data_IF_519301971131
#
_entry.id   IF_519301971131
#
_cell.length_a   1.000
_cell.length_b   1.000
_cell.length_c   1.000
_cell.angle_alpha   90.00
_cell.angle_beta   90.00
_cell.angle_gamma   90.00
#
_symmetry.space_group_name_H-M   'P 1'
#
loop_
_entity.id
_entity.type
_entity.pdbx_description
1 polymer ?
#
# COMPACT_ATOMS: atom_id res chain seq x y z
N UNK A 1 65.15 3.55 39.89
CA UNK A 1 64.87 3.82 38.81
C UNK A 1 63.82 2.78 38.04
N UNK A 2 62.62 2.48 37.80
CA UNK A 2 62.22 1.72 36.90
C UNK A 2 61.16 2.92 36.33
N UNK A 3 61.81 2.79 34.77
CA UNK A 3 61.01 3.92 33.82
C UNK A 3 59.83 2.79 33.57
N UNK A 4 58.79 3.07 34.34
CA UNK A 4 57.25 2.74 33.80
C UNK A 4 57.07 2.84 32.18
N UNK A 5 57.09 1.87 31.49
CA UNK A 5 56.46 2.50 29.70
C UNK A 5 55.01 2.88 29.88
N UNK A 6 54.61 4.01 29.49
CA UNK A 6 53.16 4.12 29.11
C UNK A 6 52.43 2.99 28.52
N UNK A 7 51.24 2.46 29.31
CA UNK A 7 50.72 1.28 29.34
C UNK A 7 50.07 1.08 27.78
N UNK A 8 50.30 0.69 26.88
CA UNK A 8 49.86 0.18 25.38
C UNK A 8 48.62 -0.06 25.13
N UNK A 9 48.15 -0.94 26.32
CA UNK A 9 46.94 -1.42 26.53
C UNK A 9 45.53 -0.24 26.58
N UNK A 10 46.09 0.84 27.81
CA UNK A 10 45.26 1.89 28.03
C UNK A 10 45.25 2.91 26.33
N UNK A 11 46.17 2.73 25.79
CA UNK A 11 46.51 3.55 24.55
C UNK A 11 44.73 2.97 23.47
N UNK A 12 45.69 1.75 23.22
CA UNK A 12 44.36 1.22 22.40
C UNK A 12 42.82 1.18 22.61
N UNK A 13 42.44 0.73 24.04
CA UNK A 13 41.38 0.78 24.73
C UNK A 13 40.44 2.22 23.92
N UNK A 14 41.63 3.16 24.61
CA UNK A 14 40.92 4.64 24.20
C UNK A 14 40.51 4.90 22.61
N UNK A 15 40.97 4.80 21.88
CA UNK A 15 41.59 4.29 20.17
C UNK A 15 40.19 3.68 20.07
N UNK A 16 39.90 2.81 20.44
CA UNK A 16 38.14 1.85 20.14
C UNK A 16 37.64 2.35 21.19
N UNK A 17 37.47 3.35 22.01
CA UNK A 17 36.27 4.07 22.01
C UNK A 17 36.36 5.04 21.51
N UNK A 18 37.39 6.12 21.01
CA UNK A 18 37.08 6.97 20.33
C UNK A 18 36.67 6.44 18.70
N UNK A 19 36.68 5.37 18.41
CA UNK A 19 36.34 4.53 17.02
C UNK A 19 34.66 4.45 17.17
N UNK A 20 34.05 3.87 18.31
CA UNK A 20 33.14 3.92 18.41
C UNK A 20 31.53 4.82 18.50
N UNK A 21 32.79 6.12 19.32
CA UNK A 21 32.34 7.10 19.01
C UNK A 21 32.01 7.77 17.85
N UNK A 22 33.12 8.03 17.15
CA UNK A 22 33.21 8.38 16.00
C UNK A 22 32.16 7.90 14.97
N UNK A 23 31.85 6.66 14.38
CA UNK A 23 30.69 5.78 14.10
C UNK A 23 29.02 6.10 14.67
N UNK A 24 28.75 6.13 15.62
CA UNK A 24 27.85 6.42 16.19
C UNK A 24 27.73 8.01 16.09
N UNK A 25 28.52 9.43 15.99
CA UNK A 25 28.26 10.41 15.60
C UNK A 25 27.82 10.36 14.01
N UNK A 26 28.84 10.07 13.03
CA UNK A 26 28.60 10.15 11.81
C UNK A 26 27.23 9.37 11.75
N UNK A 27 26.29 8.12 12.34
CA UNK A 27 25.47 7.93 12.34
C UNK A 27 24.40 8.61 12.41
N UNK A 28 24.32 9.66 13.89
CA UNK A 28 23.75 10.66 14.22
C UNK A 28 23.46 12.06 13.30
N UNK A 29 24.73 11.99 13.21
CA UNK A 29 24.39 13.53 12.20
C UNK A 29 24.01 13.17 10.67
N UNK A 30 23.92 11.85 10.46
CA UNK A 30 23.19 11.67 8.74
C UNK A 30 22.16 11.61 8.98
N UNK A 31 21.62 13.03 7.95
CA UNK A 31 20.04 13.01 7.63
C UNK A 31 19.47 12.18 7.48
N UNK A 32 19.85 10.65 7.08
CA UNK A 32 18.55 9.57 6.50
C UNK A 32 19.78 8.56 7.47
N UNK A 33 20.07 8.58 9.02
CA UNK A 33 20.78 7.68 9.51
C UNK A 33 21.29 6.36 8.47
N UNK A 34 22.79 7.02 7.82
CA UNK A 34 22.97 5.87 6.71
C UNK A 34 24.84 5.65 7.86
N UNK A 35 24.97 4.15 7.30
CA UNK A 35 26.38 3.80 7.81
C UNK A 35 27.59 4.55 7.43
N UNK A 36 28.90 4.08 7.81
CA UNK A 36 30.02 4.29 7.43
C UNK A 36 30.68 3.29 6.73
N UNK A 37 31.48 3.82 5.65
CA UNK A 37 32.03 2.78 5.10
C UNK A 37 33.55 2.07 5.74
N UNK A 38 33.87 0.99 6.26
CA UNK A 38 34.42 0.90 6.82
C UNK A 38 35.98 0.60 6.49
N UNK A 39 36.47 0.51 4.66
CA UNK A 39 36.97 1.24 3.76
C UNK A 39 37.63 2.35 4.46
N UNK A 40 36.21 3.24 3.80
CA UNK A 40 36.66 4.81 4.39
C UNK A 40 37.34 5.25 5.63
N UNK A 41 36.84 4.66 6.62
CA UNK A 41 37.52 4.92 7.96
C UNK A 41 38.82 4.06 8.00
N UNK A 42 39.30 3.11 7.88
CA UNK A 42 40.46 2.52 7.90
C UNK A 42 41.49 3.13 7.23
N UNK A 43 41.29 3.61 5.86
CA UNK A 43 41.99 4.31 4.99
C UNK A 43 42.43 6.23 5.63
N UNK A 44 41.60 6.64 6.18
CA UNK A 44 40.98 7.62 6.90
C UNK A 44 42.31 7.83 8.25
N UNK A 45 42.43 6.66 8.99
CA UNK A 45 43.44 6.25 9.83
C UNK A 45 45.11 5.43 9.72
N UNK A 46 45.12 5.03 8.60
CA UNK A 46 45.87 4.77 8.24
C UNK A 46 47.54 4.95 9.12
N UNK A 47 47.80 6.10 9.36
CA UNK A 47 48.94 6.67 9.74
C UNK A 47 48.33 6.25 11.48
N UNK A 48 47.40 5.78 12.05
CA UNK A 48 47.51 5.71 13.57
C UNK A 48 48.13 4.65 14.01
N UNK A 49 48.72 4.47 15.02
CA UNK A 49 49.51 3.48 16.03
C UNK A 49 49.05 1.96 15.68
N UNK A 50 47.76 2.47 15.84
CA UNK A 50 46.75 0.89 15.99
C UNK A 50 46.07 0.16 14.88
N UNK A 51 46.14 -0.84 15.10
CA UNK A 51 45.34 -1.65 13.65
C UNK A 51 43.88 -1.40 14.26
N UNK A 52 43.55 -0.65 13.23
CA UNK A 52 41.80 0.18 13.12
C UNK A 52 41.04 -0.97 12.61
N UNK A 53 41.22 -1.82 11.88
CA UNK A 53 40.97 -3.18 11.25
C UNK A 53 40.28 -4.10 12.32
N UNK A 54 41.39 -4.67 12.98
CA UNK A 54 41.33 -5.42 14.05
C UNK A 54 40.12 -4.38 15.48
N UNK A 55 40.68 -3.48 16.11
CA UNK A 55 39.58 -2.40 16.71
C UNK A 55 38.45 -2.57 16.20
N UNK A 56 37.81 -2.47 14.82
CA UNK A 56 36.81 -2.33 14.68
C UNK A 56 36.12 -3.68 14.55
N UNK A 57 36.78 -4.97 14.36
CA UNK A 57 36.51 -6.33 14.45
C UNK A 57 36.28 -6.73 15.88
N UNK A 58 36.94 -6.12 16.87
CA UNK A 58 36.79 -6.41 18.17
C UNK A 58 35.61 -5.77 18.73
N UNK A 59 35.24 -4.05 18.44
CA UNK A 59 34.20 -3.67 18.37
C UNK A 59 32.57 -4.23 18.09
N UNK A 60 33.04 -5.26 16.72
CA UNK A 60 31.67 -5.91 16.55
C UNK A 60 31.67 -7.24 17.25
N UNK A 61 32.69 -7.57 17.75
CA UNK A 61 32.55 -8.90 18.72
C UNK A 61 31.96 -8.57 20.05
N UNK A 62 31.70 -7.49 20.54
CA UNK A 62 31.45 -6.82 21.94
C UNK A 62 30.28 -6.60 21.53
N UNK A 63 29.59 -5.97 20.43
CA UNK A 63 28.48 -5.63 20.15
C UNK A 63 27.91 -4.45 20.57
N UNK A 64 29.17 -3.51 20.12
CA UNK A 64 28.87 -2.00 19.86
C UNK A 64 28.96 -1.56 18.75
N UNK A 65 29.60 -2.14 17.64
CA UNK A 65 29.10 -2.29 16.41
C UNK A 65 28.51 -2.75 15.30
N UNK A 66 27.93 -3.07 14.30
CA UNK A 66 27.07 -3.80 13.61
C UNK A 66 27.50 -3.57 12.26
N UNK A 67 28.42 -4.66 11.62
CA UNK A 67 29.10 -4.71 10.46
C UNK A 67 27.74 -5.22 9.19
N UNK A 68 27.23 -3.97 8.08
CA UNK A 68 26.60 -4.82 7.11
C UNK A 68 27.05 -5.24 6.34
N UNK A 69 26.81 -6.02 5.20
CA UNK A 69 27.69 -6.38 4.00
C UNK A 69 26.60 -6.17 2.96
N UNK A 70 25.47 -5.37 3.02
CA UNK A 70 24.48 -5.74 1.77
C UNK A 70 23.86 -7.26 1.63
N UNK A 71 24.16 -8.46 1.93
CA UNK A 71 23.48 -9.61 1.68
C UNK A 71 22.09 -9.82 2.18
N UNK A 72 21.59 -8.70 3.16
CA UNK A 72 20.20 -9.07 3.31
C UNK A 72 19.19 -8.22 2.45
N UNK A 73 20.03 -6.90 1.98
CA UNK A 73 19.44 -5.78 1.48
C UNK A 73 20.79 -5.14 0.88
N UNK A 74 20.45 -5.28 -1.00
CA UNK A 74 21.68 -4.85 -1.84
C UNK A 74 22.13 -3.09 -1.35
N UNK A 75 21.66 -2.21 -1.32
CA UNK A 75 21.94 -1.21 -0.42
C UNK A 75 22.81 -1.54 1.39
N UNK A 76 23.91 -1.50 1.35
CA UNK A 76 24.25 -1.82 2.58
C UNK A 76 24.65 -0.46 3.79
N UNK A 77 24.40 0.29 2.97
CA UNK A 77 24.06 1.89 3.63
C UNK A 77 22.81 2.45 4.29
N UNK A 78 22.05 1.32 4.40
CA UNK A 78 21.27 1.67 5.08
C UNK A 78 21.01 0.23 5.61
N UNK A 79 20.21 0.46 7.19
CA UNK A 79 19.56 -0.79 7.53
C UNK A 79 18.14 -1.20 7.48
N UNK A 80 18.39 -1.90 6.26
CA UNK A 80 17.08 -2.70 5.77
C UNK A 80 15.89 -3.09 6.46
N UNK A 81 16.77 -4.14 7.29
CA UNK A 81 15.69 -4.70 8.21
C UNK A 81 16.73 -5.22 9.04
N UNK A 82 16.34 -5.40 10.57
CA UNK A 82 16.94 -5.45 11.63
C UNK A 82 18.16 -6.26 12.26
N UNK A 83 18.95 -5.56 12.87
CA UNK A 83 20.66 -6.54 13.12
C UNK A 83 20.09 -8.05 13.39
N UNK A 84 20.87 -8.90 12.54
CA UNK A 84 21.38 -9.71 13.24
C UNK A 84 22.09 -10.12 15.09
N UNK A 85 22.02 -10.99 15.75
CA UNK A 85 23.08 -10.99 17.26
C UNK A 85 24.36 -10.67 16.32
N UNK A 86 24.99 -10.23 18.00
CA UNK A 86 26.31 -10.09 17.80
C UNK A 86 27.15 -10.94 17.28
N UNK A 87 26.82 -12.46 17.91
CA UNK A 87 27.97 -13.53 17.62
C UNK A 87 27.59 -13.72 15.91
N UNK A 88 26.34 -13.86 15.61
CA UNK A 88 26.31 -14.01 13.80
C UNK A 88 26.66 -13.22 12.91
N UNK A 89 26.66 -11.52 13.71
CA UNK A 89 27.46 -10.75 12.89
C UNK A 89 28.97 -10.42 12.74
N UNK A 90 29.53 -11.04 14.11
CA UNK A 90 31.09 -11.78 14.30
C UNK A 90 31.37 -12.66 13.23
N UNK A 91 30.55 -13.81 12.97
CA UNK A 91 31.02 -14.95 12.55
C UNK A 91 31.08 -14.62 10.59
N UNK A 92 30.23 -13.48 10.73
CA UNK A 92 29.69 -13.27 9.28
C UNK A 92 31.40 -12.29 8.73
N UNK A 93 31.89 -11.34 9.69
CA UNK A 93 32.98 -10.07 9.53
C UNK A 93 34.17 -11.59 9.69
N UNK A 94 34.45 -12.31 9.99
CA UNK A 94 35.41 -13.34 10.35
C UNK A 94 35.28 -14.38 8.75
N UNK A 95 34.16 -14.45 8.32
CA UNK A 95 33.70 -15.15 7.15
C UNK A 95 34.20 -14.38 5.60
N UNK A 96 34.00 -13.13 5.91
CA UNK A 96 34.34 -12.10 4.69
C UNK A 96 36.02 -11.63 4.67
N UNK A 97 36.71 -12.04 5.88
CA UNK A 97 37.93 -11.88 6.33
C UNK A 97 38.45 -10.82 6.60
N UNK A 98 37.32 -9.97 7.51
CA UNK A 98 37.33 -8.63 7.31
C UNK A 98 36.43 -8.00 8.06
N UNK A 99 36.13 -6.26 7.73
CA UNK A 99 35.44 -5.35 7.97
C UNK A 99 35.27 -4.61 6.92
N UNK A 100 36.29 -4.42 5.98
CA UNK A 100 37.32 -3.33 5.19
C UNK A 100 35.69 -3.31 4.19
N UNK A 101 35.02 -4.56 3.68
CA UNK A 101 33.77 -4.20 2.83
C UNK A 101 32.54 -3.63 3.15
N UNK A 102 32.39 -3.67 4.33
CA UNK A 102 31.49 -3.17 5.73
C UNK A 102 31.08 -1.82 5.54
N UNK A 103 29.77 -1.88 5.71
CA UNK A 103 28.94 -0.74 6.45
C UNK A 103 28.81 -0.53 7.78
N UNK A 104 29.75 -0.23 8.92
CA UNK A 104 29.53 0.10 9.61
C UNK A 104 28.20 0.94 10.54
N UNK A 105 27.80 0.58 11.59
CA UNK A 105 26.45 0.96 12.72
C UNK A 105 26.76 1.03 13.76
N UNK A 106 26.57 1.97 14.47
CA UNK A 106 26.44 1.70 16.32
C UNK A 106 25.22 0.62 16.72
N UNK A 107 25.70 0.14 17.31
CA UNK A 107 24.19 -0.87 17.70
C UNK A 107 23.07 -0.28 18.57
N UNK A 108 21.81 -0.69 18.60
CA UNK A 108 20.93 -0.24 19.58
C UNK A 108 21.29 -0.53 20.59
N UNK A 109 21.84 -0.96 21.22
CA UNK A 109 22.68 -1.04 22.78
C UNK A 109 23.61 0.11 23.23
N UNK A 110 24.55 0.21 21.60
CA UNK A 110 24.84 1.59 21.90
C UNK A 110 24.51 3.15 21.97
N UNK A 111 23.60 2.92 21.22
CA UNK A 111 22.60 4.20 21.33
C UNK A 111 21.56 4.23 21.41
N UNK A 112 21.30 3.30 22.78
CA UNK A 112 20.54 4.27 23.94
C UNK A 112 21.58 4.43 24.81
N UNK A 113 22.25 3.66 25.20
CA UNK A 113 23.63 4.19 26.29
C UNK A 113 23.45 5.32 25.96
N UNK A 114 23.46 5.91 24.93
CA UNK A 114 23.46 7.44 24.45
C UNK A 114 22.56 8.14 24.38
N UNK A 115 21.52 7.98 24.94
CA UNK A 115 20.14 8.18 24.97
C UNK A 115 19.62 9.32 23.25
N UNK A 116 20.12 8.68 22.56
CA UNK A 116 20.46 8.58 21.22
C UNK A 116 18.54 9.28 20.62
N UNK A 117 18.02 8.65 21.19
CA UNK A 117 16.23 8.95 20.82
C UNK A 117 16.14 10.41 21.27
N UNK A 118 16.80 10.82 22.57
CA UNK A 118 16.45 12.33 22.95
C UNK A 118 16.33 13.17 22.33
N UNK A 119 17.57 13.51 21.37
CA UNK A 119 17.69 14.39 20.14
C UNK A 119 16.13 14.46 19.65
N UNK A 120 15.61 13.78 19.59
CA UNK A 120 14.19 13.91 18.76
C UNK A 120 12.69 14.43 19.70
N UNK A 121 13.06 15.22 19.99
CA UNK A 121 11.70 15.43 20.81
C UNK A 121 10.61 15.62 19.99
N UNK A 122 9.17 15.12 20.09
CA UNK A 122 8.09 14.98 19.71
C UNK A 122 8.25 14.49 18.12
N UNK A 123 9.29 13.72 17.58
CA UNK A 123 9.43 12.84 16.51
C UNK A 123 9.60 11.67 16.59
N UNK A 124 8.63 10.76 17.34
CA UNK A 124 8.37 9.45 17.63
C UNK A 124 9.51 8.72 16.18
N UNK A 125 9.38 8.10 15.32
CA UNK A 125 9.90 7.83 14.39
C UNK A 125 11.36 8.28 13.89
N UNK A 126 11.82 9.26 13.68
CA UNK A 126 12.83 9.48 14.19
C UNK A 126 14.00 9.22 14.76
N UNK A 127 13.16 9.29 16.39
CA UNK A 127 13.48 8.70 17.85
C UNK A 127 14.25 7.16 17.81
N UNK A 128 13.25 6.81 16.74
CA UNK A 128 13.30 5.48 16.43
C UNK A 128 14.58 4.44 15.59
N UNK A 129 14.79 5.50 14.45
CA UNK A 129 15.38 5.37 13.55
C UNK A 129 16.76 5.74 14.94
N UNK A 130 16.82 6.83 14.95
CA UNK A 130 18.00 7.17 15.94
C UNK A 130 18.48 5.93 17.10
N UNK A 131 17.83 5.51 17.34
CA UNK A 131 17.85 4.24 18.32
C UNK A 131 18.31 2.78 17.49
N UNK A 132 18.55 2.77 16.82
CA UNK A 132 19.15 1.73 15.56
C UNK A 132 17.97 1.17 15.16
N UNK A 133 16.60 1.86 14.91
CA UNK A 133 15.70 0.54 14.21
C UNK A 133 15.95 0.75 12.90
N UNK A 134 15.96 -0.50 12.06
CA UNK A 134 15.49 -0.78 10.57
C UNK A 134 15.07 0.16 9.92
N UNK A 135 15.44 0.57 8.48
CA UNK A 135 14.53 1.86 7.81
C UNK A 135 13.60 1.01 7.29
N UNK A 136 13.25 -0.14 7.11
CA UNK A 136 12.38 -0.75 5.79
C UNK A 136 11.46 -1.28 7.09
N UNK A 137 12.30 -1.00 8.58
CA UNK A 137 10.64 -1.97 9.57
C UNK A 137 9.30 -1.02 9.27
N UNK A 138 8.22 -1.72 9.54
CA UNK A 138 6.93 -0.74 8.99
C UNK A 138 6.08 -0.87 10.40
N UNK A 139 6.05 0.42 10.42
CA UNK A 139 4.76 0.83 12.00
C UNK A 139 3.18 0.89 11.20
N UNK A 140 2.41 0.36 11.84
CA UNK A 140 0.95 0.08 11.54
C UNK A 140 -0.25 1.03 12.15
N UNK A 141 -1.38 1.18 11.66
CA UNK A 141 -1.88 2.78 11.88
C UNK A 141 -3.18 2.07 11.48
N UNK A 142 -4.57 2.12 12.39
CA UNK A 142 -5.40 2.38 12.23
C UNK A 142 -5.69 3.31 10.92
N UNK A 143 -6.27 3.02 10.09
CA UNK A 143 -6.69 3.51 8.75
C UNK A 143 -7.17 4.63 8.89
N UNK A 144 -7.64 4.91 9.90
CA UNK A 144 -8.05 6.50 10.23
C UNK A 144 -7.36 7.79 10.29
N UNK A 145 -6.27 7.27 10.82
CA UNK A 145 -4.88 8.67 10.19
C UNK A 145 -4.89 8.95 8.96
N UNK A 146 -5.56 7.99 7.48
CA UNK A 146 -5.93 9.22 6.65
C UNK A 146 -6.95 9.68 6.33
N UNK A 147 -7.83 9.70 7.35
CA UNK A 147 -9.06 10.42 7.13
C UNK A 147 -8.94 12.24 6.78
N UNK A 148 -8.11 12.71 7.71
CA UNK A 148 -7.58 14.11 7.66
C UNK A 148 -6.78 14.78 6.03
N UNK A 149 -6.72 13.54 5.35
CA UNK A 149 -5.85 13.93 3.89
C UNK A 149 -6.72 13.46 3.10
N UNK A 150 -7.63 12.63 3.37
CA UNK A 150 -8.69 12.48 2.27
C UNK A 150 -9.71 13.16 2.16
N UNK A 151 -10.21 13.50 3.74
CA UNK A 151 -11.17 14.65 3.31
C UNK A 151 -10.91 16.13 3.45
N UNK A 152 -9.88 16.44 3.07
CA UNK A 152 -8.92 18.08 3.25
C UNK A 152 -8.57 18.26 1.70
N UNK A 153 -9.58 18.66 0.76
CA UNK A 153 -9.17 18.95 -0.46
C UNK A 153 -7.70 19.48 -0.43
N UNK A 154 -7.18 20.61 -0.11
CA UNK A 154 -5.47 20.48 0.12
C UNK A 154 -4.59 19.71 0.11
N UNK A 155 -4.78 18.56 0.47
CA UNK A 155 -4.12 17.51 0.16
C UNK A 155 -4.43 16.22 -1.37
N UNK A 156 -3.57 15.72 -1.71
CA UNK A 156 -3.49 14.93 -3.15
C UNK A 156 -3.24 13.89 -2.46
N UNK A 157 -4.35 12.85 -2.23
CA UNK A 157 -4.43 11.43 -1.81
C UNK A 157 -4.88 10.29 -2.89
N UNK A 158 -4.11 9.06 -2.47
CA UNK A 158 -4.34 7.78 -3.08
C UNK A 158 -4.57 6.86 -2.36
N UNK A 159 -5.20 5.72 -2.52
CA UNK A 159 -5.57 4.70 -2.02
C UNK A 159 -6.05 3.24 -2.75
N UNK A 160 -5.19 2.64 -2.60
CA UNK A 160 -5.63 1.27 -3.78
C UNK A 160 -4.80 -0.02 -2.94
N UNK A 161 -4.10 -0.92 -3.20
CA UNK A 161 -2.48 -1.52 -2.55
C UNK A 161 -1.87 -0.92 -1.72
N UNK A 162 -0.91 0.26 -2.34
CA UNK A 162 -0.94 1.22 -1.90
C UNK A 162 -1.27 2.55 -1.78
N UNK A 163 -0.82 3.35 -1.31
CA UNK A 163 -1.22 4.89 -1.67
C UNK A 163 0.32 6.08 -1.11
N UNK A 164 -0.24 7.43 -1.72
CA UNK A 164 0.99 8.05 -1.05
C UNK A 164 -0.21 9.82 -0.64
N UNK A 165 0.80 10.47 -0.33
CA UNK A 165 0.21 11.53 0.20
C UNK A 165 0.99 13.07 -0.40
N UNK A 166 0.54 13.95 -1.07
CA UNK A 166 1.07 14.97 -1.29
C UNK A 166 0.00 16.32 -0.48
N UNK A 167 0.95 17.02 0.08
CA UNK A 167 0.12 18.72 0.31
C UNK A 167 0.53 19.16 -1.13
N UNK A 168 -0.54 20.08 -1.13
CA UNK A 168 -0.79 21.03 -2.48
C UNK A 168 -0.02 22.44 -2.19
N UNK A 169 0.08 23.15 -2.83
CA UNK A 169 0.59 24.30 -3.14
C UNK A 169 0.10 25.41 -2.39
N UNK A 170 0.49 25.76 -1.22
CA UNK A 170 0.09 26.78 -0.04
C UNK A 170 -1.09 26.09 0.85
N UNK A 171 -0.17 24.91 1.09
CA UNK A 171 -0.79 23.81 2.68
C UNK A 171 0.51 24.30 3.49
N UNK A 172 -0.31 24.81 5.15
CA UNK A 172 0.70 24.95 5.94
C UNK A 172 1.46 23.90 6.41
N UNK A 173 1.52 22.51 6.38
CA UNK A 173 2.49 21.65 6.36
C UNK A 173 2.61 20.99 4.85
N UNK A 174 4.15 21.04 4.41
CA UNK A 174 4.14 20.60 2.86
C UNK A 174 4.46 19.23 3.71
N UNK A 175 3.47 18.09 3.51
CA UNK A 175 3.39 16.79 3.46
C UNK A 175 3.79 16.26 2.44
N UNK A 176 4.83 15.06 2.78
CA UNK A 176 4.97 14.30 1.79
C UNK A 176 5.47 12.85 2.30
N UNK A 177 4.25 12.33 1.85
CA UNK A 177 4.26 10.61 2.32
C UNK A 177 4.23 9.95 1.26
N UNK A 178 5.39 9.50 0.51
CA UNK A 178 6.12 9.13 -1.10
C UNK A 178 5.45 7.66 -1.19
N UNK A 179 5.05 6.73 -0.02
CA UNK A 179 4.31 5.72 -0.18
C UNK A 179 4.32 5.09 1.32
N UNK A 180 2.77 4.43 1.44
CA UNK A 180 2.21 3.62 1.79
C UNK A 180 1.61 2.40 1.89
N UNK A 181 1.41 0.95 2.42
CA UNK A 181 0.28 -0.28 2.41
C UNK A 181 -0.73 -0.18 2.95
N UNK A 182 -1.53 -0.54 2.41
CA UNK A 182 -2.82 -1.48 3.03
C UNK A 182 -2.23 -2.52 4.04
N UNK A 183 -2.00 -2.82 5.05
CA UNK A 183 -2.26 -3.94 6.00
C UNK A 183 -3.21 -5.22 6.10
N UNK A 184 -2.62 -6.33 6.04
CA UNK A 184 -3.80 -7.13 6.80
C UNK A 184 -3.32 -8.61 7.39
N UNK A 185 -3.93 -9.02 8.29
CA UNK A 185 -3.80 -10.03 9.46
C UNK A 185 -3.75 -10.97 9.03
N UNK A 186 -3.02 -11.89 9.50
CA UNK A 186 -2.21 -13.65 9.16
C UNK A 186 -3.94 -14.54 9.24
N UNK A 187 -4.55 -13.58 10.18
CA UNK A 187 -5.37 -14.80 10.22
C UNK A 187 -7.15 -14.15 9.11
N UNK A 188 -7.01 -15.33 8.16
CA UNK A 188 -7.69 -15.37 6.87
C UNK A 188 -9.28 -14.50 7.30
N UNK A 189 -9.75 -14.77 8.67
CA UNK A 189 -10.89 -14.06 9.22
C UNK A 189 -11.17 -12.44 9.29
N UNK A 190 -10.04 -12.46 9.58
CA UNK A 190 -10.23 -10.48 9.58
C UNK A 190 -10.06 -10.03 8.62
N UNK A 191 -11.39 -8.86 8.37
CA UNK A 191 -11.34 -8.02 7.35
C UNK A 191 -10.81 -6.76 7.26
N UNK A 192 -10.26 -6.55 8.43
CA UNK A 192 -9.73 -5.24 9.34
C UNK A 192 -8.51 -4.87 8.01
N UNK A 193 -8.29 -3.64 7.84
CA UNK A 193 -7.60 -2.54 7.25
C UNK A 193 -7.04 -2.09 8.17
N UNK A 194 -5.13 -2.00 8.05
CA UNK A 194 -4.67 -1.40 8.62
C UNK A 194 -3.87 -0.86 7.35
N UNK A 195 -3.31 0.39 8.05
CA UNK A 195 -2.17 1.42 7.24
C UNK A 195 -0.87 0.97 8.10
N UNK A 196 0.42 0.70 6.85
CA UNK A 196 1.65 0.11 7.13
C UNK A 196 2.73 1.05 6.10
N UNK A 197 3.64 2.06 7.40
CA UNK A 197 4.40 2.83 6.93
C UNK A 197 6.17 2.58 7.07
N UNK A 198 6.51 2.20 6.47
CA UNK A 198 8.62 2.02 6.91
C UNK A 198 8.56 3.29 7.58
N UNK A 199 9.79 2.89 8.86
CA UNK A 199 10.40 4.20 9.71
C UNK A 199 10.97 5.40 8.69
N UNK A 200 11.68 4.76 7.72
CA UNK A 200 11.98 5.92 6.70
C UNK A 200 11.02 6.80 6.13
N UNK A 201 10.14 6.61 5.98
CA UNK A 201 8.62 7.50 5.26
C UNK A 201 8.37 8.16 6.55
N UNK A 202 8.35 7.54 7.60
CA UNK A 202 7.65 8.47 8.92
C UNK A 202 8.65 9.40 8.93
N UNK A 203 10.06 9.12 8.96
CA UNK A 203 10.76 9.65 9.47
C UNK A 203 10.71 11.31 8.63
N UNK A 204 10.54 11.42 7.56
CA UNK A 204 10.34 12.74 6.74
C UNK A 204 9.46 13.48 6.62
N UNK A 205 8.48 12.72 7.61
CA UNK A 205 7.44 14.03 8.07
C UNK A 205 7.93 14.86 9.30
N UNK A 206 6.62 15.82 9.49
CA UNK A 206 7.37 16.89 10.32
C UNK A 206 6.85 16.47 11.75
N UNK A 207 7.94 16.90 13.01
CA UNK A 207 7.78 16.36 14.40
C UNK A 207 6.26 15.92 14.61
N UNK A 208 5.37 17.05 14.80
CA UNK A 208 3.89 17.11 14.98
C UNK A 208 2.78 16.16 13.90
N UNK A 209 3.69 16.01 12.58
CA UNK A 209 2.88 14.82 11.89
C UNK A 209 3.38 13.66 12.17
N UNK A 210 4.40 13.06 12.88
CA UNK A 210 5.05 12.38 13.53
C UNK A 210 4.47 11.97 14.56
N UNK A 211 3.59 12.81 15.75
CA UNK A 211 2.80 13.27 16.64
C UNK A 211 1.80 12.39 16.42
N UNK A 212 1.14 12.77 15.29
CA UNK A 212 -0.49 12.63 14.84
C UNK A 212 -0.35 11.21 14.39
N UNK A 213 0.66 10.82 13.39
CA UNK A 213 0.24 9.37 13.65
C UNK A 213 0.67 8.33 13.98
N UNK A 214 1.58 9.02 15.83
CA UNK A 214 1.76 8.43 16.63
C UNK A 214 0.45 8.34 17.10
N UNK A 215 -0.33 9.27 17.13
CA UNK A 215 -1.95 8.90 18.22
C UNK A 215 -3.08 7.59 17.22
N UNK A 216 -2.34 7.15 16.49
CA UNK A 216 -3.19 6.95 15.38
C UNK A 216 -2.51 5.00 15.28
N UNK A 217 -1.46 4.53 15.82
CA UNK A 217 -0.80 3.45 16.17
C UNK A 217 -1.63 2.73 16.45
N UNK A 218 -1.73 1.34 15.73
CA UNK A 218 -2.97 0.11 15.98
C UNK A 218 -1.88 -0.53 17.29
N UNK A 219 -3.10 -0.65 18.35
CA UNK A 219 -2.46 -1.42 19.40
C UNK A 219 -1.36 -2.83 19.29
N UNK A 220 -1.89 -3.67 17.83
CA UNK A 220 -1.14 -4.58 17.14
C UNK A 220 -0.27 -3.91 16.10
N UNK A 221 1.15 -4.42 16.04
CA UNK A 221 2.26 -4.31 14.65
C UNK A 221 2.01 -5.50 14.61
N UNK A 222 1.89 -6.90 14.65
CA UNK A 222 2.01 -8.16 13.81
C UNK A 222 1.24 -8.66 12.55
N UNK A 223 0.94 -7.62 11.91
CA UNK A 223 0.83 -7.15 10.63
C UNK A 223 1.80 -7.00 8.98
N UNK A 224 1.06 -7.73 8.12
CA UNK A 224 1.56 -7.81 7.16
C UNK A 224 1.41 -6.61 5.61
N UNK A 225 2.36 -6.28 5.97
CA UNK A 225 2.01 -5.33 4.21
C UNK A 225 1.47 -6.06 2.59
N UNK A 226 0.69 -5.63 1.78
CA UNK A 226 0.38 -6.35 0.93
C UNK A 226 1.69 -6.96 0.09
N UNK A 227 1.96 -7.84 -0.17
CA UNK A 227 3.03 -8.25 -1.09
C UNK A 227 3.43 -7.86 -2.41
N UNK A 228 1.81 -7.50 -3.46
CA UNK A 228 2.23 -6.61 -4.39
C UNK A 228 2.75 -4.94 -4.09
N UNK A 229 2.54 -4.59 -2.83
CA UNK A 229 3.31 -3.52 -2.18
C UNK A 229 5.07 -3.84 -2.02
N UNK A 230 4.93 -4.58 -1.05
CA UNK A 230 6.45 -4.81 -0.83
C UNK A 230 7.02 -5.23 -1.96
N UNK A 231 7.19 -6.01 -3.10
CA UNK A 231 7.64 -6.38 -4.21
C UNK A 231 8.06 -5.34 -4.59
N UNK A 232 7.77 -4.52 -5.20
CA UNK A 232 8.46 -3.42 -5.95
C UNK A 232 9.09 -2.06 -5.22
N UNK A 233 8.27 -2.43 -4.10
CA UNK A 233 8.90 -0.93 -3.02
C UNK A 233 10.02 -1.45 -2.37
N UNK A 234 10.06 -2.69 -1.61
CA UNK A 234 11.71 -3.20 -0.72
C UNK A 234 12.19 -4.19 -1.38
N UNK A 235 11.84 -5.44 -2.57
CA UNK A 235 12.40 -5.93 -3.23
C UNK A 235 13.12 -5.57 -4.16
N UNK A 236 12.71 -4.69 -5.02
CA UNK A 236 13.05 -4.56 -6.72
C UNK A 236 12.50 -5.16 -7.26
N UNK A 237 11.42 -6.20 -7.38
CA UNK A 237 10.57 -7.28 -7.54
C UNK A 237 9.00 -6.28 -8.40
N UNK A 238 8.92 -7.36 -9.78
CA UNK A 238 7.52 -6.91 -10.59
C UNK A 238 6.13 -7.44 -9.41
N UNK A 239 5.25 -6.27 -9.58
CA UNK A 239 3.60 -6.97 -8.61
C UNK A 239 3.39 -7.98 -9.82
N UNK A 240 2.62 -8.96 -8.86
CA UNK A 240 2.36 -10.16 -9.67
C UNK A 240 0.84 -9.67 -10.18
N UNK A 241 -0.21 -9.22 -9.02
CA UNK A 241 -1.57 -9.15 -9.77
C UNK A 241 -2.16 -7.22 -9.07
N UNK A 242 -3.04 -6.91 -9.45
CA UNK A 242 -3.82 -5.64 -9.13
C UNK A 242 -4.80 -5.65 -8.48
N UNK A 243 -5.36 -5.10 -7.70
CA UNK A 243 -6.28 -4.90 -6.88
C UNK A 243 -7.96 -5.09 -7.45
N UNK A 244 -8.89 -5.22 -6.87
CA UNK A 244 -9.93 -5.77 -7.28
C UNK A 244 -10.85 -4.30 -7.72
N UNK A 245 -10.57 -2.99 -7.39
CA UNK A 245 -10.96 -1.66 -7.61
C UNK A 245 -10.24 -0.93 -9.14
N UNK A 246 -9.05 -1.51 -9.00
CA UNK A 246 -8.09 -1.21 -10.60
C UNK A 246 -8.37 -1.95 -11.65
N UNK A 247 -8.75 -3.58 -11.05
CA UNK A 247 -9.42 -4.53 -12.26
C UNK A 247 -10.58 -4.20 -12.88
N UNK A 248 -11.66 -3.41 -12.19
CA UNK A 248 -13.21 -3.17 -12.45
C UNK A 248 -12.51 -2.02 -13.68
N UNK A 249 -12.18 -1.11 -13.21
CA UNK A 249 -11.43 0.25 -14.45
C UNK A 249 -11.35 -0.44 -15.32
N UNK A 250 -10.06 -1.50 -15.43
CA UNK A 250 -9.78 -1.97 -16.23
C UNK A 250 -10.42 -2.89 -17.65
N UNK A 251 -11.60 -3.73 -16.75
CA UNK A 251 -12.40 -4.34 -17.65
C UNK A 251 -13.32 -3.37 -18.24
N UNK A 252 -13.67 -2.38 -17.44
CA UNK A 252 -14.54 -1.14 -18.30
C UNK A 252 -13.89 -0.65 -19.29
N UNK A 253 -12.55 -0.40 -19.43
CA UNK A 253 -12.08 0.34 -20.90
C UNK A 253 -11.89 -0.97 -21.68
N UNK A 254 -11.18 -2.68 -21.51
CA UNK A 254 -12.05 -3.04 -22.37
C UNK A 254 -13.04 -3.64 -22.66
N UNK A 255 -14.02 -3.12 -22.00
CA UNK A 255 -15.34 -3.49 -22.19
C UNK A 255 -15.80 -2.64 -23.64
N UNK A 256 -15.47 -1.20 -23.40
CA UNK A 256 -15.47 -0.13 -24.53
C UNK A 256 -15.05 -0.52 -25.92
N UNK A 257 -13.53 -1.00 -25.42
CA UNK A 257 -12.57 -0.85 -26.66
C UNK A 257 -13.36 -2.19 -27.62
N UNK A 258 -13.74 -3.32 -26.81
CA UNK A 258 -14.40 -4.45 -27.76
C UNK A 258 -15.78 -3.58 -28.17
N UNK A 259 -15.99 -2.98 -27.69
CA UNK A 259 -17.29 -2.19 -28.25
C UNK A 259 -17.25 -1.30 -29.32
N UNK A 260 -16.42 -0.61 -29.57
CA UNK A 260 -15.65 0.16 -30.29
C UNK A 260 -15.24 -0.92 -32.02
N UNK A 261 -14.64 -2.06 -31.29
CA UNK A 261 -14.27 -3.37 -32.54
C UNK A 261 -14.83 -3.89 -33.06
N UNK A 262 -16.22 -4.02 -32.32
CA UNK A 262 -17.26 -5.08 -33.22
C UNK A 262 -18.69 -3.95 -33.65
N UNK A 263 -18.27 -2.56 -33.81
CA UNK A 263 -19.74 -1.00 -34.02
C UNK A 263 -20.38 -1.18 -33.28
N UNK A 264 -20.06 -1.24 -32.02
CA UNK A 264 -21.45 -0.95 -31.00
C UNK A 264 -20.92 0.18 -30.14
N UNK A 265 -22.03 1.41 -30.32
CA UNK A 265 -21.65 2.41 -29.23
C UNK A 265 -21.53 1.69 -27.47
N UNK A 266 -20.60 2.44 -27.27
CA UNK A 266 -19.77 2.51 -25.86
C UNK A 266 -20.79 1.64 -24.41
N UNK A 267 -20.39 0.93 -23.80
CA UNK A 267 -21.10 0.58 -22.91
C UNK A 267 -20.81 0.94 -21.67
N UNK A 268 -19.89 1.86 -21.34
CA UNK A 268 -19.84 2.25 -20.43
C UNK A 268 -19.70 4.00 -21.17
N UNK A 269 -20.50 5.17 -20.59
CA UNK A 269 -20.54 6.46 -20.58
C UNK A 269 -19.00 7.03 -20.82
N UNK A 270 -18.62 6.38 -19.11
CA UNK A 270 -17.13 7.56 -18.74
C UNK A 270 -16.29 6.60 -18.53
N UNK A 271 -15.10 6.44 -18.84
CA UNK A 271 -14.01 5.72 -18.46
C UNK A 271 -12.87 6.45 -17.05
N UNK A 272 -12.86 5.74 -16.04
CA UNK A 272 -12.37 6.39 -15.08
C UNK A 272 -10.69 5.81 -15.16
N UNK A 273 -9.97 6.40 -15.67
CA UNK A 273 -8.27 6.53 -15.51
C UNK A 273 -8.02 7.20 -14.09
N UNK A 274 -6.49 7.02 -14.09
CA UNK A 274 -5.54 7.31 -12.96
C UNK A 274 -5.99 8.44 -12.24
N UNK A 275 -6.24 9.43 -13.19
CA UNK A 275 -6.37 11.12 -13.05
C UNK A 275 -7.78 11.27 -12.65
N UNK A 276 -8.99 10.40 -13.03
CA UNK A 276 -10.48 10.85 -12.90
C UNK A 276 -10.75 9.67 -11.78
N UNK A 277 -10.14 8.92 -11.21
CA UNK A 277 -10.55 7.73 -10.12
C UNK A 277 -10.90 8.71 -9.18
N UNK A 278 -12.15 8.13 -8.64
CA UNK A 278 -12.96 9.01 -8.00
C UNK A 278 -12.01 8.87 -6.11
N UNK A 279 -12.03 9.48 -5.42
CA UNK A 279 -11.27 9.70 -4.15
C UNK A 279 -11.71 8.60 -2.92
N UNK A 280 -13.05 8.64 -3.04
CA UNK A 280 -13.93 7.80 -2.42
C UNK A 280 -13.83 6.24 -2.93
N UNK A 281 -13.33 5.98 -4.35
CA UNK A 281 -13.33 4.67 -4.77
C UNK A 281 -12.16 4.10 -4.13
N UNK A 282 -11.94 3.34 -3.10
CA UNK A 282 -11.17 2.62 -2.07
C UNK A 282 -11.69 1.90 -0.99
N UNK A 283 -10.77 2.01 -0.41
CA UNK A 283 -11.31 1.03 1.01
C UNK A 283 -11.68 1.75 2.29
N UNK A 284 -12.45 1.24 2.55
CA UNK A 284 -13.28 2.16 3.78
C UNK A 284 -11.81 2.83 4.74
N UNK A 285 -11.32 3.29 5.13
CA UNK A 285 -10.31 3.74 5.90
C UNK A 285 -10.95 3.78 7.76
N UNK A 286 -12.75 4.31 7.88
CA UNK A 286 -13.09 3.97 9.29
C UNK A 286 -14.25 3.16 8.57
N UNK A 287 -14.66 1.94 9.35
CA UNK A 287 -15.71 0.74 8.82
C UNK A 287 -16.94 1.35 9.47
N UNK A 288 -17.48 2.27 9.05
CA UNK A 288 -18.98 3.24 9.69
C UNK A 288 -20.23 3.10 8.24
N UNK A 289 -21.17 3.27 8.71
CA UNK A 289 -22.11 2.68 7.85
C UNK A 289 -22.43 3.89 6.28
N UNK A 290 -21.86 5.38 7.36
CA UNK A 290 -21.35 6.23 6.32
C UNK A 290 -20.57 6.20 5.35
N UNK A 291 -19.64 5.43 5.83
CA UNK A 291 -18.40 5.25 4.78
C UNK A 291 -18.86 4.16 3.54
N UNK A 292 -19.53 2.97 4.18
CA UNK A 292 -19.61 1.93 3.45
C UNK A 292 -21.21 2.55 2.59
N UNK A 293 -21.70 3.74 2.57
CA UNK A 293 -22.81 3.96 2.01
C UNK A 293 -22.38 5.14 1.22
N UNK A 294 -21.75 5.85 1.35
CA UNK A 294 -20.54 6.52 0.25
C UNK A 294 -20.13 5.70 -1.04
N UNK A 295 -19.44 4.65 -0.16
CA UNK A 295 -19.02 3.57 -1.45
C UNK A 295 -19.70 3.15 -2.42
N UNK A 296 -20.74 2.69 -1.58
CA UNK A 296 -21.83 1.70 -2.22
C UNK A 296 -22.86 3.04 -3.55
N UNK A 297 -22.74 4.82 -3.00
CA UNK A 297 -23.22 5.25 -4.11
C UNK A 297 -22.47 5.35 -5.29
N UNK A 298 -21.03 5.25 -4.99
CA UNK A 298 -19.54 5.83 -5.77
C UNK A 298 -20.12 4.11 -6.72
N UNK A 299 -19.88 3.14 -6.32
CA UNK A 299 -19.83 1.75 -6.81
C UNK A 299 -21.05 1.88 -8.14
N UNK A 300 -22.52 2.22 -7.27
CA UNK A 300 -23.70 2.43 -8.14
C UNK A 300 -23.31 3.38 -9.36
N UNK A 301 -22.93 4.62 -9.20
CA UNK A 301 -22.57 5.18 -10.12
C UNK A 301 -21.51 4.93 -11.05
N UNK A 302 -20.05 4.14 -10.98
CA UNK A 302 -19.68 3.53 -11.93
C UNK A 302 -20.08 2.50 -12.77
N UNK A 303 -20.71 1.32 -11.88
CA UNK A 303 -21.05 0.50 -12.79
C UNK A 303 -23.06 0.22 -13.56
N UNK A 304 -23.83 1.31 -13.21
CA UNK A 304 -25.04 1.09 -13.00
C UNK A 304 -25.76 2.66 -14.27
N UNK A 305 -25.58 3.83 -13.11
CA UNK A 305 -25.70 5.08 -14.10
C UNK A 305 -24.53 5.29 -15.21
N UNK A 306 -23.67 4.73 -14.77
CA UNK A 306 -22.90 4.80 -16.21
C UNK A 306 -23.27 3.96 -17.46
N UNK A 307 -24.00 2.88 -17.19
CA UNK A 307 -24.29 2.93 -18.60
C UNK A 307 -24.99 3.18 -20.09
N UNK A 308 -24.66 2.86 -21.13
CA UNK A 308 -24.59 3.65 -22.31
C UNK A 308 -26.08 3.55 -22.84
N UNK A 309 -27.77 3.79 -22.87
CA UNK A 309 -28.62 3.01 -23.10
C UNK A 309 -28.38 2.96 -25.03
N UNK A 310 -27.62 3.79 -25.72
CA UNK A 310 -27.38 3.41 -27.03
C UNK A 310 -27.10 2.10 -27.04
N UNK A 311 -25.92 1.27 -26.78
CA UNK A 311 -25.51 0.12 -26.87
C UNK A 311 -26.72 -1.24 -26.51
N UNK A 312 -27.41 -0.77 -25.80
CA UNK A 312 -28.69 -1.59 -25.66
C UNK A 312 -29.77 -1.53 -27.00
N UNK A 313 -29.74 -0.35 -27.57
CA UNK A 313 -30.74 -0.03 -28.56
C UNK A 313 -30.22 -0.92 -30.02
N UNK A 314 -28.46 -0.46 -29.48
CA UNK A 314 -27.93 -1.23 -30.99
C UNK A 314 -28.35 -2.71 -31.10
N UNK A 315 -28.10 -3.46 -29.23
CA UNK A 315 -28.38 -4.87 -29.14
C UNK A 315 -29.64 -5.10 -29.22
N UNK A 316 -30.68 -4.71 -29.81
CA UNK A 316 -32.09 -5.15 -29.95
C UNK A 316 -32.89 -5.52 -28.86
N UNK A 317 -32.20 -5.05 -27.49
CA UNK A 317 -32.77 -4.81 -26.24
C UNK A 317 -34.23 -3.52 -26.36
N UNK A 318 -35.24 -3.82 -26.00
CA UNK A 318 -36.61 -2.78 -25.68
C UNK A 318 -36.15 -2.21 -24.76
N UNK A 319 -36.30 0.05 -25.20
CA UNK A 319 -35.76 0.61 -23.85
C UNK A 319 -37.29 1.21 -23.05
N UNK A 320 -38.17 0.36 -23.56
CA UNK A 320 -39.44 0.79 -22.67
C UNK A 320 -39.96 -0.72 -22.41
N UNK A 321 -40.99 0.02 -21.35
CA UNK A 321 -41.36 -1.47 -20.88
C UNK A 321 -43.25 -1.04 -20.67
N UNK A 322 -44.26 -1.80 -21.05
CA UNK A 322 -45.47 -1.67 -20.63
C UNK A 322 -45.72 -2.01 -18.93
N UNK A 323 -46.09 -0.72 -18.32
CA UNK A 323 -46.26 -0.27 -16.82
C UNK A 323 -47.69 -0.13 -16.78
N UNK A 324 -48.21 -0.26 -15.82
CA UNK A 324 -50.28 -0.18 -15.48
C UNK A 324 -49.36 0.69 -14.15
N UNK A 325 -50.28 1.94 -14.17
CA UNK A 325 -50.65 3.31 -12.79
C UNK A 325 -51.09 2.18 -11.87
N UNK A 326 -51.54 3.00 -10.93
CA UNK A 326 -52.84 2.39 -9.79
C UNK A 326 -53.96 2.65 -9.82
N UNK A 327 -54.68 3.18 -11.34
CA UNK A 327 -55.64 2.95 -11.73
C UNK A 327 -56.04 2.05 -12.90
N UNK A 328 -54.70 1.01 -13.04
CA UNK A 328 -55.17 0.63 -13.90
C UNK A 328 -54.56 0.74 -15.65
N UNK A 329 -54.31 1.97 -16.16
CA UNK A 329 -54.06 2.46 -17.53
C UNK A 329 -52.83 1.89 -17.72
N UNK A 330 -52.48 1.45 -19.02
CA UNK A 330 -51.46 1.03 -19.44
C UNK A 330 -50.47 1.83 -19.99
N UNK A 331 -48.90 2.33 -19.54
CA UNK A 331 -48.41 3.23 -19.97
C UNK A 331 -47.35 2.95 -20.75
N UNK A 332 -46.21 3.38 -21.89
CA UNK A 332 -44.98 2.90 -21.71
C UNK A 332 -44.04 3.89 -21.06
N UNK A 333 -43.00 3.13 -20.29
CA UNK A 333 -42.11 3.41 -18.86
C UNK A 333 -40.88 3.50 -19.55
N UNK A 334 -39.66 3.99 -19.33
CA UNK A 334 -38.26 3.91 -19.47
C UNK A 334 -37.84 2.49 -18.65
N UNK A 335 -37.18 1.65 -19.43
CA UNK A 335 -36.83 0.51 -18.70
C UNK A 335 -35.16 0.85 -17.88
N UNK A 336 -34.95 0.20 -16.28
CA UNK A 336 -33.61 0.43 -16.36
C UNK A 336 -32.25 0.05 -17.09
N UNK A 337 -31.58 0.32 -16.70
CA UNK A 337 -30.08 0.67 -17.29
C UNK A 337 -29.84 -1.17 -17.04
N UNK A 338 -30.32 -1.34 -15.62
CA UNK A 338 -29.43 -2.60 -15.12
C UNK A 338 -30.15 -3.67 -15.53
N UNK A 339 -31.70 -3.69 -15.50
CA UNK A 339 -32.64 -4.73 -16.33
C UNK A 339 -32.14 -4.63 -17.96
N UNK A 340 -31.75 -3.75 -18.54
CA UNK A 340 -31.52 -4.04 -20.11
C UNK A 340 -30.16 -4.99 -19.91
N UNK A 341 -29.11 -4.36 -19.49
CA UNK A 341 -27.88 -4.99 -18.98
C UNK A 341 -28.28 -6.61 -17.92
N UNK A 342 -29.04 -7.12 -17.43
CA UNK A 342 -29.37 -8.19 -17.46
C UNK A 342 -29.86 -9.30 -18.53
N UNK A 343 -30.97 -8.45 -19.04
CA UNK A 343 -31.51 -8.87 -20.19
C UNK A 343 -30.57 -9.37 -21.63
N UNK A 344 -29.63 -8.36 -21.87
CA UNK A 344 -28.82 -8.24 -22.93
C UNK A 344 -27.70 -9.82 -22.67
N UNK A 345 -27.01 -9.77 -21.00
CA UNK A 345 -26.10 -11.00 -20.65
C UNK A 345 -27.13 -12.02 -21.22
N UNK A 346 -28.44 -12.38 -20.51
CA UNK A 346 -29.03 -13.42 -20.80
C UNK A 346 -29.32 -13.35 -22.26
N UNK A 347 -29.61 -13.22 -23.00
CA UNK A 347 -29.93 -12.85 -24.54
C UNK A 347 -28.47 -13.46 -25.10
N UNK A 348 -27.11 -13.33 -24.72
CA UNK A 348 -26.01 -13.12 -25.19
C UNK A 348 -25.58 -14.13 -24.91
N UNK A 349 -25.85 -15.38 -23.36
CA UNK A 349 -25.08 -16.54 -23.03
C UNK A 349 -25.56 -17.16 -23.73
N UNK A 350 -25.09 -18.39 -24.68
CA UNK A 350 -25.56 -19.76 -25.05
C UNK A 350 -25.45 -20.71 -24.10
N UNK A 351 -24.71 -20.92 -23.06
CA UNK A 351 -24.20 -21.90 -22.36
C UNK A 351 -23.94 -21.17 -20.86
N UNK A 352 -24.20 -21.46 -19.63
CA UNK A 352 -24.04 -20.92 -18.21
C UNK A 352 -23.89 -21.78 -16.97
N UNK A 353 -22.97 -22.84 -17.60
CA UNK A 353 -23.01 -23.98 -16.13
C UNK A 353 -22.64 -23.53 -15.31
N UNK A 354 -21.97 -22.42 -14.92
CA UNK A 354 -21.53 -21.69 -13.51
C UNK A 354 -22.42 -20.63 -12.87
N UNK A 355 -23.30 -20.33 -13.33
CA UNK A 355 -24.65 -19.36 -13.24
C UNK A 355 -23.56 -17.87 -13.00
N UNK A 356 -22.51 -17.33 -14.04
CA UNK A 356 -22.00 -16.35 -14.18
C UNK A 356 -22.86 -15.12 -14.20
N UNK A 357 -24.07 -14.97 -14.75
CA UNK A 357 -24.87 -14.37 -15.55
C UNK A 357 -25.74 -13.89 -14.61
N UNK A 358 -26.67 -14.98 -13.58
CA UNK A 358 -27.39 -14.88 -12.83
C UNK A 358 -26.86 -14.25 -11.84
N UNK A 359 -25.30 -14.55 -11.08
CA UNK A 359 -24.69 -13.94 -10.51
C UNK A 359 -23.98 -12.36 -10.48
N UNK A 360 -23.56 -12.12 -11.73
CA UNK A 360 -23.56 -10.52 -12.24
C UNK A 360 -24.57 -10.00 -11.97
N UNK A 361 -26.22 -10.55 -12.24
CA UNK A 361 -27.27 -9.72 -11.87
C UNK A 361 -27.71 -9.66 -10.56
N UNK A 362 -27.54 -10.59 -10.01
CA UNK A 362 -27.32 -10.27 -8.62
C UNK A 362 -26.90 -9.26 -7.87
N UNK A 363 -25.74 -9.29 -7.83
CA UNK A 363 -24.58 -8.26 -7.11
C UNK A 363 -24.80 -6.98 -7.58
N UNK A 364 -25.06 -6.87 -9.18
CA UNK A 364 -25.75 -5.42 -9.98
C UNK A 364 -26.67 -4.94 -9.12
N UNK A 365 -28.01 -6.01 -8.60
CA UNK A 365 -29.15 -5.56 -8.08
C UNK A 365 -29.31 -4.96 -6.28
N UNK A 366 -28.04 -5.64 -5.95
CA UNK A 366 -27.40 -5.34 -4.33
C UNK A 366 -27.49 -4.16 -4.29
N UNK A 367 -26.33 -4.24 -5.16
CA UNK A 367 -25.67 -2.31 -4.94
C UNK A 367 -26.73 -1.44 -5.44
N UNK A 368 -27.05 -1.98 -6.59
CA UNK A 368 -28.81 -0.91 -6.73
C UNK A 368 -29.45 -0.91 -5.48
N UNK A 369 -29.94 -1.63 -4.94
CA UNK A 369 -30.99 -1.74 -3.85
C UNK A 369 -30.13 -1.33 -2.68
N UNK A 370 -29.10 -1.35 -2.42
CA UNK A 370 -28.02 -0.66 -0.92
C UNK A 370 -27.86 0.61 -1.27
N UNK A 371 -28.07 1.07 -2.41
CA UNK A 371 -27.90 2.58 -2.38
C UNK A 371 -29.04 3.13 -2.01
N UNK A 372 -30.31 2.24 -2.65
CA UNK A 372 -31.99 2.80 -2.65
C UNK A 372 -32.19 2.73 -1.03
N UNK A 373 -31.48 1.91 -0.19
CA UNK A 373 -31.60 2.02 0.90
C UNK A 373 -31.31 2.90 2.01
N UNK A 374 -29.65 2.76 1.59
CA UNK A 374 -29.37 4.35 1.95
C UNK A 374 -30.08 5.54 1.80
N UNK A 375 -30.50 6.27 0.55
CA UNK A 375 -30.82 7.39 0.13
C UNK A 375 -32.43 7.89 0.71
N UNK A 376 -33.02 6.77 1.49
CA UNK A 376 -34.82 6.47 1.77
C UNK A 376 -34.65 6.38 3.46
N UNK A 377 -33.45 6.61 3.99
CA UNK A 377 -33.57 6.40 5.86
C UNK A 377 -32.16 7.27 6.17
N UNK A 378 -32.49 8.36 7.11
CA UNK A 378 -31.54 8.84 7.95
C UNK A 378 -31.10 7.73 9.08
N UNK A 379 -30.44 7.69 8.89
CA UNK A 379 -29.66 6.68 10.11
C UNK A 379 -28.29 7.15 11.05
N UNK A 380 -28.37 6.66 12.21
CA UNK A 380 -27.22 7.46 12.94
C UNK A 380 -25.64 6.35 12.31
N UNK A 381 -24.67 7.20 12.53
CA UNK A 381 -23.08 6.62 11.99
C UNK A 381 -23.10 6.03 12.91
N UNK A 382 -22.72 4.54 12.84
CA UNK A 382 -22.26 3.77 13.63
C UNK A 382 -20.93 3.54 13.11
N UNK A 383 -20.22 3.09 14.19
CA UNK A 383 -18.84 1.92 13.33
C UNK A 383 -19.17 0.94 13.55
N UNK A 384 -19.14 -0.03 12.65
CA UNK A 384 -19.54 -1.49 12.48
C UNK A 384 -18.30 -2.35 10.92
N UNK A 385 -17.37 -2.75 11.93
CA UNK A 385 -16.58 -3.67 10.95
C UNK A 385 -16.80 -4.36 10.21
N UNK A 386 -18.15 -4.95 10.21
CA UNK A 386 -18.70 -5.80 9.60
C UNK A 386 -18.63 -5.13 8.22
N UNK A 387 -18.73 -3.91 8.10
CA UNK A 387 -18.59 -2.17 6.46
C UNK A 387 -17.14 -3.43 5.81
N UNK A 388 -16.02 -3.40 6.09
CA UNK A 388 -15.18 -4.08 5.40
C UNK A 388 -15.44 -5.45 5.06
N UNK A 389 -15.83 -6.13 5.19
CA UNK A 389 -16.61 -7.73 4.45
C UNK A 389 -17.19 -7.52 3.91
N UNK A 390 -18.66 -6.05 3.86
CA UNK A 390 -18.91 -6.22 2.72
C UNK A 390 -19.03 -5.55 1.77
N UNK A 391 -17.96 -4.13 2.34
CA UNK A 391 -17.53 -3.63 1.33
C UNK A 391 -16.26 -5.12 -0.02
N UNK A 392 -16.00 -5.80 0.57
CA UNK A 392 -15.28 -6.48 0.31
C UNK A 392 -15.87 -7.62 -0.52
N UNK A 393 -17.01 -8.13 -0.37
CA UNK A 393 -18.16 -8.87 -0.89
C UNK A 393 -18.34 -8.42 -2.42
N UNK A 394 -19.10 -6.79 -1.92
CA UNK A 394 -19.05 -6.24 -3.23
C UNK A 394 -18.35 -5.47 -4.54
N UNK A 395 -17.41 -5.27 -3.63
CA UNK A 395 -16.18 -4.85 -4.94
C UNK A 395 -15.73 -6.17 -5.70
N UNK A 396 -16.04 -7.37 -5.20
CA UNK A 396 -15.42 -8.48 -6.54
C UNK A 396 -16.12 -9.16 -6.84
N UNK A 397 -17.39 -8.66 -6.39
CA UNK A 397 -19.17 -9.20 -6.84
C UNK A 397 -18.84 -8.53 -8.25
N UNK A 398 -18.20 -6.98 -8.37
CA UNK A 398 -18.88 -6.25 -9.12
C UNK A 398 -17.54 -6.45 -10.27
N UNK A 399 -16.54 -6.76 -9.74
CA UNK A 399 -14.98 -6.97 -10.43
C UNK A 399 -15.65 -8.26 -11.30
N UNK A 400 -16.30 -9.16 -10.53
CA UNK A 400 -16.69 -10.47 -11.14
C UNK A 400 -18.13 -10.21 -12.42
N UNK A 401 -18.63 -9.27 -11.96
CA UNK A 401 -19.88 -8.68 -13.34
C UNK A 401 -19.44 -8.06 -14.51
N UNK A 402 -18.65 -6.88 -14.11
CA UNK A 402 -18.20 -6.33 -15.46
C UNK A 402 -16.77 -7.50 -16.32
N UNK A 403 -16.44 -8.21 -15.20
CA UNK A 403 -15.42 -9.62 -16.16
C UNK A 403 -16.54 -10.61 -17.35
N UNK A 404 -17.54 -10.52 -16.28
CA UNK A 404 -18.75 -11.58 -17.07
C UNK A 404 -19.57 -10.63 -18.25
N UNK A 405 -19.72 -9.55 -18.55
CA UNK A 405 -19.77 -8.57 -19.51
C UNK A 405 -19.10 -8.28 -20.90
N UNK A 406 -17.52 -8.34 -20.50
CA UNK A 406 -16.30 -8.31 -21.05
C UNK A 406 -16.83 -9.87 -21.94
N UNK A 407 -16.28 -10.99 -21.18
CA UNK A 407 -16.39 -12.01 -21.71
C UNK A 407 -17.45 -12.50 -23.00
N UNK A 408 -18.65 -12.31 -22.24
CA UNK A 408 -19.57 -12.06 -23.42
C UNK A 408 -19.60 -11.37 -24.77
N UNK A 409 -19.12 -10.29 -24.80
CA UNK A 409 -18.65 -9.03 -25.87
C UNK A 409 -17.67 -10.27 -26.61
N UNK A 410 -16.42 -10.73 -26.04
CA UNK A 410 -15.52 -11.30 -26.43
C UNK A 410 -15.97 -12.42 -27.12
N UNK A 411 -16.76 -12.59 -26.88
CA UNK A 411 -17.65 -14.43 -27.67
C UNK A 411 -17.96 -13.65 -29.18
N UNK A 412 -17.76 -12.21 -29.56
CA UNK A 412 -18.08 -11.47 -30.66
C UNK A 412 -17.03 -12.09 -31.89
N UNK A 413 -16.80 -12.62 -33.05
CA UNK A 413 -15.45 -12.73 -33.59
C UNK A 413 -14.99 -11.68 -34.08
N UNK A 414 -15.27 -10.49 -34.52
CA UNK A 414 -14.57 -9.15 -34.12
C UNK A 414 -14.02 -8.61 -33.45
N UNK A 415 -14.20 -9.18 -31.69
CA UNK A 415 -13.44 -8.40 -30.92
C UNK A 415 -12.19 -9.16 -30.32
N UNK A 416 -11.73 -10.03 -31.47
CA UNK A 416 -10.15 -11.19 -31.24
C UNK A 416 -9.15 -9.79 -31.87
N UNK A 417 -9.60 -8.72 -32.23
CA UNK A 417 -8.50 -7.69 -32.53
C UNK A 417 -7.92 -6.90 -31.14
N UNK A 418 -8.79 -7.01 -30.47
CA UNK A 418 -8.54 -6.35 -29.20
C UNK A 418 -7.53 -6.86 -28.21
N UNK A 419 -6.83 -6.12 -27.82
CA UNK A 419 -5.73 -6.94 -27.20
C UNK A 419 -6.16 -6.44 -25.55
N UNK A 420 -6.32 -7.62 -24.59
CA UNK A 420 -6.88 -7.79 -23.23
C UNK A 420 -5.46 -7.40 -22.49
N UNK A 421 -5.59 -6.74 -21.18
CA UNK A 421 -5.03 -6.80 -20.39
C UNK A 421 -4.24 -8.01 -19.43
N UNK A 422 -3.21 -8.55 -19.96
CA UNK A 422 -2.22 -9.76 -19.39
C UNK A 422 -3.43 -10.32 -18.17
N UNK A 423 -3.13 -8.74 -16.76
CA UNK A 423 -3.91 -9.22 -15.46
C UNK A 423 -5.36 -9.41 -15.44
N UNK A 424 -5.84 -8.83 -16.59
CA UNK A 424 -7.58 -9.69 -16.69
C UNK A 424 -7.47 -11.17 -17.81
N UNK A 425 -6.54 -11.20 -18.43
CA UNK A 425 -6.54 -12.40 -19.18
C UNK A 425 -6.24 -13.33 -18.54
N UNK A 426 -5.26 -13.74 -17.65
CA UNK A 426 -4.80 -14.97 -16.44
C UNK A 426 -5.19 -14.74 -15.57
N UNK A 427 -6.52 -13.55 -15.09
CA UNK A 427 -7.16 -13.36 -13.60
C UNK A 427 -5.72 -13.03 -12.27
N UNK A 428 -4.87 -12.35 -13.10
CA UNK A 428 -4.34 -11.83 -11.29
C UNK A 428 -4.79 -10.71 -11.15
N UNK A 429 -5.78 -10.48 -10.49
CA UNK A 429 -6.60 -9.57 -9.64
C UNK A 429 -6.78 -10.75 -8.07
N UNK A 430 -5.91 -9.96 -7.21
CA UNK A 430 -6.13 -9.93 -6.08
C UNK A 430 -7.55 -10.72 -5.46
N UNK A 431 -7.58 -12.18 -4.82
CA UNK A 431 -9.20 -12.57 -4.42
C UNK A 431 -9.32 -11.36 -3.58
N UNK A 432 -8.64 -11.57 -2.50
CA UNK A 432 -8.66 -9.49 -1.55
C UNK A 432 -7.12 -9.79 -0.77
#
# INVERSE_FOLDING_TARGET
>A
MAETEPDATNSAETIKSMLGQLITNQYLDSSDFNGVSAAQLVDALEDFPADVEELITELVAEGLVYANFGHEMVNAHIIGFPHQDAVANHAEVLRRGGVSSAVLYPTREALAAVSAGDRYPGAPYSASLALGHAQLESVFFRADVLGRYRDDPRYDYTLDIGGEIHAREGTPHDTYLTTFSIGFDRDALSDEIVVGVPLRYLHDLSPSEQSYWKSFEHDRQDWMLHPDWVRPHLMGEFPEQVSPYTAILMEMRAVNEICDAIGYPELFRTLYDEQNRPTDYGYLILPTRRELSNFIEQLNKLLIDNLNQKFFSRAGIALTESRRDSAGTTYEGQRGTLNMLTEWMERTVRHDPSGWVPAAAEVLREVRKARSDTAHRVRENEYDPVAWSEQRRLVVGSYRAVQTARQLLQSHPRAATVDVPEELEEGKVWPF
#
